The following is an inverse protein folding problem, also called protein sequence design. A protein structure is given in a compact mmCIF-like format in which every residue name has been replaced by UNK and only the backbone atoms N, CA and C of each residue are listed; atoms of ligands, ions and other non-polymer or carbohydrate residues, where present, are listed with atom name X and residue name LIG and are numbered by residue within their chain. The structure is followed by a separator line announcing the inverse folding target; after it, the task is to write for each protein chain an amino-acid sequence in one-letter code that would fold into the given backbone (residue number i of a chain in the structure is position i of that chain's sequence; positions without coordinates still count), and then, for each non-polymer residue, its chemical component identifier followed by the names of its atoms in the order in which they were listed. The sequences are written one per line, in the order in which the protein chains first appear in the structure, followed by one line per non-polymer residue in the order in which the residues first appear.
data_IF_133309190150
#
_entry.id   IF_133309190150
#
_cell.length_a   1.000
_cell.length_b   1.000
_cell.length_c   1.000
_cell.angle_alpha   90.00
_cell.angle_beta   90.00
_cell.angle_gamma   90.00
#
_symmetry.space_group_name_H-M   'P 1'
#
loop_
_entity.id
_entity.type
_entity.pdbx_description
1 polymer ?
#
# COMPACT_ATOMS: atom_id res chain seq x y z
N UNK A 1 -16.87 7.83 45.10
CA UNK A 1 -15.33 8.44 44.99
C UNK A 1 -14.49 8.10 45.33
N UNK A 2 -14.34 7.95 46.65
CA UNK A 2 -12.92 7.13 47.08
C UNK A 2 -12.47 5.82 46.13
N UNK A 3 -12.87 4.99 45.35
CA UNK A 3 -12.28 4.59 44.71
C UNK A 3 -10.91 5.49 43.76
N UNK A 4 -11.82 6.18 42.72
CA UNK A 4 -11.56 6.37 41.81
C UNK A 4 -10.31 7.58 41.88
N UNK A 5 -9.97 7.93 43.23
CA UNK A 5 -8.86 8.40 43.79
C UNK A 5 -7.60 7.63 43.48
N UNK A 6 -7.66 6.19 44.45
CA UNK A 6 -6.63 5.80 44.52
C UNK A 6 -6.29 5.13 43.00
N UNK A 7 -7.72 4.90 42.06
CA UNK A 7 -7.09 4.41 40.28
C UNK A 7 -6.15 5.58 39.90
N UNK A 8 -6.53 6.95 40.16
CA UNK A 8 -5.83 8.04 39.52
C UNK A 8 -4.45 8.06 40.04
N UNK A 9 -4.27 7.80 41.69
CA UNK A 9 -2.81 8.23 42.21
C UNK A 9 -2.20 6.86 41.53
N UNK A 10 -2.21 5.69 41.55
CA UNK A 10 -1.43 4.39 40.80
C UNK A 10 -1.09 4.77 39.03
N UNK A 11 -2.18 5.32 38.56
CA UNK A 11 -1.52 5.71 37.24
C UNK A 11 -0.58 6.73 37.15
N UNK A 12 -1.19 8.10 37.95
CA UNK A 12 0.22 9.17 38.18
C UNK A 12 1.67 8.48 38.43
N UNK A 13 1.73 7.87 39.28
CA UNK A 13 3.04 6.71 39.71
C UNK A 13 3.80 6.06 38.47
N UNK A 14 3.07 5.34 38.15
CA UNK A 14 3.36 4.92 36.48
C UNK A 14 3.96 5.39 35.29
N UNK A 15 3.42 6.67 35.27
CA UNK A 15 4.28 7.65 34.16
C UNK A 15 5.13 7.97 34.74
N UNK A 16 5.50 8.26 35.92
CA UNK A 16 6.65 9.03 36.14
C UNK A 16 8.11 8.13 36.45
N UNK A 17 8.44 6.82 36.09
CA UNK A 17 9.03 6.06 36.23
C UNK A 17 10.00 5.53 34.92
N UNK A 18 10.09 6.50 33.23
CA UNK A 18 10.05 6.02 32.19
C UNK A 18 11.10 6.92 31.53
N UNK A 19 10.82 8.03 32.25
CA UNK A 19 11.99 9.33 31.89
C UNK A 19 12.44 9.75 32.88
N UNK A 20 13.95 9.25 32.96
CA UNK A 20 15.65 9.29 32.93
C UNK A 20 16.56 8.83 32.96
N UNK A 21 17.78 8.66 31.61
CA UNK A 21 18.78 7.97 31.92
C UNK A 21 19.59 8.28 31.22
N UNK A 22 19.96 10.59 31.02
CA UNK A 22 20.62 11.25 30.72
C UNK A 22 21.65 10.85 31.56
N UNK A 23 23.15 11.21 31.34
CA UNK A 23 23.74 10.66 32.33
C UNK A 23 24.68 11.85 33.00
N UNK A 24 25.07 11.85 33.77
CA UNK A 24 25.85 12.64 34.70
C UNK A 24 26.93 11.90 35.21
N UNK A 25 28.01 12.60 34.85
CA UNK A 25 29.43 12.36 35.78
C UNK A 25 29.52 12.48 36.96
N UNK A 26 30.32 12.01 38.02
CA UNK A 26 30.64 12.46 39.29
C UNK A 26 31.33 11.73 40.28
N UNK A 27 32.84 11.88 39.81
CA UNK A 27 33.87 11.18 40.99
C UNK A 27 33.43 10.78 42.76
N UNK A 28 33.87 9.97 43.04
CA UNK A 28 34.67 9.97 43.75
C UNK A 28 35.33 8.69 44.54
N UNK A 29 36.61 8.46 45.47
CA UNK A 29 37.56 7.55 44.92
C UNK A 29 37.31 6.08 46.46
N UNK A 30 37.90 5.38 45.42
CA UNK A 30 38.70 4.62 46.21
C UNK A 30 39.49 3.21 45.91
N UNK A 31 40.69 3.39 45.80
CA UNK A 31 41.73 2.56 45.97
C UNK A 31 42.17 1.07 45.74
N UNK A 32 42.12 0.36 44.54
CA UNK A 32 43.56 -0.31 44.19
C UNK A 32 43.53 -1.54 45.29
N UNK A 33 44.45 -2.43 45.10
CA UNK A 33 45.91 -2.78 43.80
C UNK A 33 45.51 -4.37 42.78
N UNK A 34 45.63 -3.86 41.37
CA UNK A 34 46.69 -4.91 40.98
C UNK A 34 47.06 -5.96 40.74
N UNK A 35 46.76 -6.82 39.50
CA UNK A 35 47.61 -7.45 38.31
C UNK A 35 46.85 -7.39 37.15
N UNK A 36 47.73 -7.21 36.10
CA UNK A 36 49.23 -7.78 36.17
C UNK A 36 49.01 -6.64 34.74
N UNK A 37 50.02 -7.47 33.48
CA UNK A 37 50.73 -6.58 32.48
C UNK A 37 50.36 -6.91 31.06
N UNK A 38 50.38 -5.49 30.56
CA UNK A 38 50.32 -5.26 28.94
C UNK A 38 51.29 -6.00 27.77
N UNK A 39 51.30 -6.06 26.76
CA UNK A 39 51.62 -5.37 26.20
C UNK A 39 50.99 -4.35 24.80
N UNK A 40 51.65 -3.39 24.61
CA UNK A 40 50.96 -1.98 23.37
C UNK A 40 51.16 -2.47 22.05
N UNK A 41 50.43 -1.96 20.97
CA UNK A 41 50.38 -1.87 19.49
C UNK A 41 49.55 -1.03 19.56
N UNK A 42 49.30 -0.02 18.57
CA UNK A 42 50.44 0.76 18.29
C UNK A 42 49.31 2.78 18.38
N UNK A 43 49.21 3.70 18.71
CA UNK A 43 48.09 4.80 17.78
C UNK A 43 49.01 5.62 16.73
N UNK A 44 48.25 5.97 15.76
CA UNK A 44 48.35 7.78 15.47
C UNK A 44 47.12 7.97 14.84
N UNK A 45 46.88 9.47 15.30
CA UNK A 45 46.03 10.07 15.16
C UNK A 45 45.01 10.44 13.97
N UNK A 46 43.74 9.89 14.20
CA UNK A 46 43.00 11.10 12.74
C UNK A 46 41.40 11.13 13.99
N UNK A 47 40.98 12.66 13.64
CA UNK A 47 40.22 13.06 14.68
C UNK A 47 38.76 12.77 14.92
N UNK A 48 37.99 12.93 15.72
CA UNK A 48 36.26 12.57 15.38
C UNK A 48 35.72 13.62 14.67
N UNK A 49 35.91 13.40 13.41
CA UNK A 49 34.09 14.14 12.68
C UNK A 49 32.89 14.68 13.57
N UNK A 50 32.71 15.59 13.82
CA UNK A 50 31.64 16.20 14.77
C UNK A 50 30.05 15.34 14.41
N UNK A 51 29.09 15.30 15.04
CA UNK A 51 27.94 15.67 15.27
C UNK A 51 27.09 14.78 14.02
N UNK A 52 27.11 13.67 14.36
CA UNK A 52 25.97 12.36 13.43
C UNK A 52 24.95 13.52 14.00
N UNK A 53 23.58 14.17 12.95
CA UNK A 53 22.12 15.07 13.13
C UNK A 53 21.85 13.92 13.62
N UNK A 54 21.22 14.41 14.65
CA UNK A 54 19.66 13.73 15.36
C UNK A 54 18.88 14.39 13.96
N UNK A 55 18.68 12.34 13.70
CA UNK A 55 17.01 12.59 13.00
C UNK A 55 16.23 13.45 13.85
N UNK A 56 16.27 14.59 13.32
CA UNK A 56 14.61 14.98 13.31
C UNK A 56 13.63 14.87 12.39
N UNK A 57 13.06 13.64 13.00
CA UNK A 57 12.18 13.19 12.44
C UNK A 57 10.86 14.35 11.41
N UNK A 58 11.39 14.04 10.39
CA UNK A 58 10.29 15.63 9.54
C UNK A 58 8.49 15.07 10.00
N UNK A 59 8.21 16.08 10.08
CA UNK A 59 6.73 16.71 11.05
C UNK A 59 6.45 16.91 9.86
N UNK A 60 6.68 17.15 8.68
CA UNK A 60 6.41 17.97 7.31
C UNK A 60 5.77 15.69 6.35
N UNK A 61 4.86 16.46 5.45
CA UNK A 61 4.61 15.47 4.57
C UNK A 61 5.93 15.52 3.19
N UNK A 62 6.48 14.37 2.70
CA UNK A 62 6.93 14.56 1.51
C UNK A 62 6.21 15.11 0.36
N UNK A 63 7.14 15.11 -0.89
CA UNK A 63 6.42 15.76 -1.75
C UNK A 63 5.48 14.75 -2.84
N UNK A 64 5.72 13.45 -2.42
CA UNK A 64 4.52 12.92 -3.14
C UNK A 64 3.12 12.00 -1.69
N UNK A 65 3.69 12.05 -0.72
CA UNK A 65 2.81 12.58 0.43
C UNK A 65 1.38 13.65 -0.23
N UNK A 66 2.63 14.58 -0.05
CA UNK A 66 1.35 16.35 -0.38
C UNK A 66 0.84 15.95 -1.74
N UNK A 67 1.49 15.58 -2.87
CA UNK A 67 0.55 14.98 -4.27
C UNK A 67 -0.75 14.67 -4.19
N UNK A 68 -0.29 13.07 -3.22
CA UNK A 68 -1.65 12.43 -3.33
C UNK A 68 -2.16 12.88 -2.25
N UNK A 69 -2.25 13.39 -1.61
CA UNK A 69 -2.99 13.97 -0.10
C UNK A 69 -3.56 15.04 -0.96
N UNK A 70 -3.25 16.07 -1.62
CA UNK A 70 -4.23 17.14 -2.33
C UNK A 70 -4.56 16.90 -2.99
N UNK A 71 -4.54 15.62 -4.37
CA UNK A 71 -5.55 15.10 -5.15
C UNK A 71 -6.62 14.41 -4.60
N UNK A 72 -6.56 13.39 -3.86
CA UNK A 72 -7.52 13.28 -2.76
C UNK A 72 -8.83 14.30 -2.17
N UNK A 73 -7.86 15.01 -1.93
CA UNK A 73 -8.86 16.09 -1.13
C UNK A 73 -9.58 17.09 -1.95
N UNK A 74 -8.84 17.64 -3.31
CA UNK A 74 -9.70 18.23 -4.06
C UNK A 74 -10.53 17.31 -5.43
N UNK A 75 -10.75 15.71 -5.32
CA UNK A 75 -11.64 15.41 -5.61
C UNK A 75 -12.76 15.22 -4.62
N UNK A 76 -12.74 14.85 -3.49
CA UNK A 76 -13.74 15.45 -2.51
C UNK A 76 -14.19 16.73 -2.89
N UNK A 77 -13.38 17.70 -2.68
CA UNK A 77 -13.58 19.07 -2.61
C UNK A 77 -14.73 19.54 -4.37
N UNK A 78 -14.21 18.64 -5.03
CA UNK A 78 -15.15 18.79 -6.65
C UNK A 78 -16.08 18.22 -6.66
N UNK A 79 -16.59 17.02 -5.88
CA UNK A 79 -17.61 15.98 -5.33
C UNK A 79 -18.82 16.94 -4.47
N UNK A 80 -18.22 18.10 -4.12
CA UNK A 80 -19.18 18.75 -2.93
C UNK A 80 -19.66 20.01 -3.91
N UNK A 81 -18.82 20.66 -4.84
CA UNK A 81 -18.97 21.74 -5.40
C UNK A 81 -19.95 21.33 -7.25
N UNK A 82 -19.48 20.19 -7.53
CA UNK A 82 -20.88 19.96 -8.43
C UNK A 82 -22.19 18.92 -7.79
N UNK A 83 -22.11 19.23 -6.44
CA UNK A 83 -23.61 18.99 -5.77
C UNK A 83 -24.07 17.50 -5.74
N UNK A 84 -22.81 16.69 -6.29
CA UNK A 84 -23.11 15.33 -5.88
C UNK A 84 -22.96 14.50 -4.97
N UNK A 85 -23.75 15.13 -3.71
CA UNK A 85 -23.88 14.67 -2.74
C UNK A 85 -25.13 16.03 -2.17
N UNK A 86 -25.80 15.28 -1.45
CA UNK A 86 -26.83 16.71 -0.40
C UNK A 86 -26.43 17.34 0.11
N UNK A 87 -27.20 18.68 0.36
CA UNK A 87 -26.75 19.66 1.08
C UNK A 87 -26.28 19.85 2.64
N UNK A 88 -26.75 18.93 3.48
CA UNK A 88 -26.60 18.52 4.88
C UNK A 88 -25.02 17.91 4.89
N UNK A 89 -25.36 16.72 3.52
CA UNK A 89 -23.85 15.72 3.53
C UNK A 89 -22.43 17.12 2.68
N UNK A 90 -22.84 18.00 2.40
CA UNK A 90 -21.85 18.40 2.13
C UNK A 90 -21.33 19.93 3.06
N UNK A 91 -22.07 20.19 3.44
CA UNK A 91 -21.62 21.29 4.74
C UNK A 91 -20.97 20.30 6.12
N UNK A 92 -21.12 18.60 6.15
CA UNK A 92 -20.56 17.82 6.73
C UNK A 92 -19.42 17.59 6.26
N UNK A 93 -18.83 17.21 4.82
CA UNK A 93 -18.27 17.09 4.44
C UNK A 93 -17.01 18.11 4.17
N UNK A 94 -17.23 19.76 4.09
CA UNK A 94 -16.42 20.63 3.92
C UNK A 94 -16.37 20.43 5.49
N UNK A 95 -16.82 20.53 6.58
CA UNK A 95 -16.32 20.59 7.64
C UNK A 95 -15.26 19.42 8.43
N UNK A 96 -15.38 18.24 7.67
CA UNK A 96 -14.75 17.20 8.18
C UNK A 96 -13.46 17.48 6.94
N UNK A 97 -12.96 18.14 5.63
CA UNK A 97 -12.41 18.13 4.89
C UNK A 97 -11.24 19.30 5.42
N UNK A 98 -11.89 19.92 6.00
CA UNK A 98 -11.65 21.22 6.69
C UNK A 98 -10.57 21.14 7.74
N UNK A 99 -11.08 20.00 8.55
CA UNK A 99 -10.50 19.14 10.23
C UNK A 99 -9.06 18.64 9.39
N UNK A 100 -9.50 17.56 8.49
CA UNK A 100 -8.37 16.86 7.99
C UNK A 100 -7.07 17.95 7.43
N UNK A 101 -7.69 18.90 7.26
CA UNK A 101 -6.40 19.76 7.05
C UNK A 101 -5.75 20.76 7.90
N UNK A 102 -6.20 21.00 9.20
CA UNK A 102 -5.78 21.54 10.39
C UNK A 102 -5.33 20.31 10.96
N UNK A 103 -5.80 19.07 11.20
CA UNK A 103 -5.35 18.29 11.80
C UNK A 103 -3.50 17.86 12.14
N UNK A 104 -3.10 17.15 12.90
CA UNK A 104 -1.60 16.65 12.58
C UNK A 104 -1.41 15.85 11.36
N UNK A 105 0.28 16.52 11.18
CA UNK A 105 0.31 15.57 9.54
C UNK A 105 0.26 14.01 9.80
N UNK A 106 1.00 13.40 10.53
CA UNK A 106 0.66 12.02 10.42
C UNK A 106 -0.77 11.50 10.40
N UNK A 107 -1.35 12.23 10.48
CA UNK A 107 -3.18 11.51 9.40
C UNK A 107 -3.10 11.68 8.08
N UNK A 108 -2.35 13.19 8.04
CA UNK A 108 -2.35 13.52 6.26
C UNK A 108 -2.05 11.93 5.66
N UNK A 109 -0.30 11.74 6.33
CA UNK A 109 0.12 10.65 5.96
C UNK A 109 -0.53 9.61 5.27
N UNK A 110 -1.38 9.12 6.93
CA UNK A 110 -2.12 7.67 6.70
C UNK A 110 -2.59 7.52 6.16
N UNK A 111 -3.45 9.38 5.19
CA UNK A 111 -4.31 9.42 3.85
C UNK A 111 -3.54 8.68 2.58
N UNK A 112 -2.72 9.87 2.42
CA UNK A 112 -1.66 10.00 1.39
C UNK A 112 -1.16 8.49 1.13
N UNK A 113 -0.86 7.54 2.18
CA UNK A 113 -0.34 6.07 2.33
C UNK A 113 -1.74 4.93 1.55
N UNK A 114 -3.08 5.49 2.28
CA UNK A 114 -4.50 4.84 2.36
C UNK A 114 -5.08 4.93 0.38
N UNK A 115 -4.60 5.94 0.02
CA UNK A 115 -5.21 6.34 -1.06
C UNK A 115 -3.81 5.69 -1.95
N UNK A 116 -3.40 5.54 -1.60
CA UNK A 116 -1.70 4.74 -3.00
C UNK A 116 -1.88 3.82 -4.22
N UNK A 117 -2.66 3.15 -3.54
CA UNK A 117 -3.17 2.33 -4.04
C UNK A 117 -3.79 2.51 -5.63
N UNK A 118 -5.03 3.87 -5.20
CA UNK A 118 -6.27 3.97 -6.30
C UNK A 118 -5.24 5.38 -6.93
N UNK A 119 -4.12 5.98 -6.30
CA UNK A 119 -3.62 7.05 -7.18
C UNK A 119 -2.51 6.74 -8.24
N UNK A 120 -1.79 5.55 -7.77
CA UNK A 120 -1.10 4.71 -9.08
C UNK A 120 -1.67 4.10 -9.51
N UNK A 121 -2.86 3.73 -9.65
CA UNK A 121 -3.62 3.20 -10.78
C UNK A 121 -4.21 3.85 -11.77
N UNK A 122 -4.83 5.28 -11.05
CA UNK A 122 -4.96 6.72 -12.17
C UNK A 122 -3.81 7.03 -12.73
N UNK A 123 -3.02 6.83 -12.59
CA UNK A 123 -1.60 6.96 -13.53
C UNK A 123 -0.96 6.11 -13.98
N UNK A 124 -1.50 5.04 -13.91
CA UNK A 124 -0.60 3.64 -14.72
C UNK A 124 -1.73 3.65 -15.57
N UNK A 125 -3.15 3.44 -15.47
CA UNK A 125 -3.67 3.25 -16.41
C UNK A 125 -4.19 4.24 -17.49
N UNK A 126 -3.97 5.43 -17.59
CA UNK A 126 -4.28 6.73 -18.09
C UNK A 126 -3.68 6.35 -19.15
N UNK A 127 -4.58 6.98 -20.21
CA UNK A 127 -5.17 6.99 -22.02
C UNK A 127 -3.69 7.21 -22.46
N UNK A 128 -3.15 6.75 -23.40
CA UNK A 128 -1.56 7.56 -24.15
C UNK A 128 -1.92 8.92 -24.69
N UNK A 129 -3.60 9.40 -25.01
CA UNK A 129 -4.06 10.31 -25.63
C UNK A 129 -3.87 11.75 -24.16
N UNK A 130 -4.55 11.25 -22.98
CA UNK A 130 -4.00 11.84 -21.99
C UNK A 130 -3.19 12.08 -21.22
N UNK A 131 -2.21 11.16 -22.04
CA UNK A 131 -0.45 11.39 -20.60
C UNK A 131 0.03 12.93 -20.48
N UNK A 132 -0.17 14.21 -20.78
CA UNK A 132 0.19 15.32 -20.61
C UNK A 132 -0.78 15.91 -19.48
N UNK A 133 -1.81 15.02 -18.83
CA UNK A 133 -2.53 15.75 -18.14
C UNK A 133 -1.45 15.51 -16.92
N UNK A 134 -2.12 16.11 -15.61
CA UNK A 134 -2.12 15.87 -14.57
C UNK A 134 -2.74 14.74 -13.40
N UNK A 135 -2.78 14.13 -12.54
CA UNK A 135 -3.94 13.69 -12.44
C UNK A 135 -5.19 14.07 -11.82
N UNK A 136 -4.86 15.44 -10.90
CA UNK A 136 -5.45 16.00 -10.45
C UNK A 136 -6.85 16.45 -12.06
N UNK A 137 -5.95 17.10 -12.83
CA UNK A 137 -7.05 16.70 -14.13
C UNK A 137 -7.66 16.08 -14.40
N UNK A 138 -6.78 14.69 -14.83
CA UNK A 138 -7.64 13.43 -15.03
C UNK A 138 -9.23 13.02 -14.33
N UNK A 139 -9.02 13.33 -12.83
CA UNK A 139 -10.23 13.20 -11.89
C UNK A 139 -11.22 14.55 -12.26
N UNK A 140 -10.44 15.72 -12.39
CA UNK A 140 -11.47 16.64 -12.80
C UNK A 140 -12.38 16.91 -13.70
N UNK A 141 -11.64 16.41 -14.71
CA UNK A 141 -12.58 16.17 -16.32
C UNK A 141 -13.17 15.11 -15.99
N UNK A 142 -13.13 13.82 -15.34
CA UNK A 142 -13.41 12.50 -14.99
C UNK A 142 -15.22 12.98 -14.65
N UNK A 143 -15.21 13.83 -13.30
CA UNK A 143 -16.14 14.26 -12.46
C UNK A 143 -16.93 15.40 -13.35
N UNK A 144 -16.40 15.73 -13.56
CA UNK A 144 -17.22 17.37 -14.64
C UNK A 144 -18.08 16.98 -15.76
N UNK A 145 -17.64 15.48 -15.85
CA UNK A 145 -17.98 14.47 -17.65
C UNK A 145 -19.82 14.82 -16.88
N UNK A 146 -20.59 15.39 -18.43
CA UNK A 146 -22.10 15.41 -18.38
C UNK A 146 -22.62 14.19 -18.49
N UNK A 147 -21.48 13.30 -19.62
CA UNK A 147 -22.93 12.32 -19.69
C UNK A 147 -21.56 10.99 -20.60
N UNK A 148 -22.22 9.69 -20.71
CA UNK A 148 -20.91 8.86 -20.19
C UNK A 148 -20.34 8.68 -22.24
N UNK A 149 -21.54 8.80 -22.90
CA UNK A 149 -20.99 8.78 -24.23
C UNK A 149 -20.21 9.37 -25.12
N UNK A 150 -20.67 10.73 -24.18
CA UNK A 150 -19.49 11.46 -24.29
C UNK A 150 -17.77 11.56 -24.34
N UNK A 151 -17.44 11.14 -22.76
CA UNK A 151 -16.24 10.50 -22.42
C UNK A 151 -15.74 9.62 -22.49
N UNK A 152 -16.05 8.23 -22.82
CA UNK A 152 -15.81 7.13 -23.05
C UNK A 152 -14.42 6.52 -24.34
N UNK A 153 -14.80 7.69 -25.26
CA UNK A 153 -13.70 7.92 -26.22
C UNK A 153 -12.37 7.67 -26.04
N UNK A 154 -12.64 8.60 -24.99
CA UNK A 154 -10.83 9.18 -24.54
C UNK A 154 -10.40 8.69 -23.64
N UNK A 155 -10.89 8.11 -22.64
CA UNK A 155 -11.37 7.40 -21.59
C UNK A 155 -11.29 5.77 -21.16
N UNK A 156 -10.36 5.03 -22.31
CA UNK A 156 -10.87 3.36 -22.91
C UNK A 156 -10.22 2.64 -21.84
N UNK A 157 -9.08 2.72 -20.51
CA UNK A 157 -8.80 2.23 -19.76
C UNK A 157 -9.39 2.30 -18.32
N UNK A 158 -9.86 3.78 -18.47
CA UNK A 158 -10.68 3.94 -16.93
C UNK A 158 -11.68 4.83 -17.05
N UNK A 159 -12.90 4.70 -17.04
CA UNK A 159 -14.16 5.13 -17.24
C UNK A 159 -14.70 6.02 -16.39
N UNK A 160 -14.84 7.52 -16.98
CA UNK A 160 -15.36 8.82 -16.18
C UNK A 160 -16.40 8.52 -14.82
N UNK A 161 -17.31 7.72 -15.30
CA UNK A 161 -18.83 6.92 -13.87
C UNK A 161 -17.96 6.26 -12.77
N UNK A 162 -17.09 5.80 -13.38
CA UNK A 162 -16.51 4.51 -12.02
C UNK A 162 -15.70 5.67 -11.27
N UNK A 163 -14.71 6.75 -11.55
CA UNK A 163 -14.12 7.46 -10.77
C UNK A 163 -15.04 8.40 -10.36
N UNK A 164 -16.28 8.83 -10.86
CA UNK A 164 -17.21 9.47 -10.19
C UNK A 164 -18.00 8.43 -8.91
N UNK A 165 -18.26 7.67 -9.59
CA UNK A 165 -18.63 6.76 -8.18
C UNK A 165 -17.76 6.20 -7.21
N UNK A 166 -16.90 6.04 -7.27
CA UNK A 166 -15.46 6.09 -6.14
C UNK A 166 -15.71 7.08 -5.75
N UNK A 167 -15.59 8.27 -6.13
CA UNK A 167 -14.69 9.18 -4.84
C UNK A 167 -16.20 10.01 -4.42
N UNK A 168 -17.45 9.67 -5.21
CA UNK A 168 -18.92 10.16 -4.38
C UNK A 168 -19.08 9.16 -3.73
N UNK A 169 -19.10 7.94 -3.53
CA UNK A 169 -19.59 6.69 -2.44
C UNK A 169 -18.46 6.71 -1.15
N UNK A 170 -17.23 6.75 -1.39
CA UNK A 170 -15.80 6.96 -0.64
C UNK A 170 -16.83 8.05 0.76
N UNK A 171 -16.76 9.49 -0.33
CA UNK A 171 -17.54 10.41 0.66
C UNK A 171 -18.39 10.47 1.30
N UNK A 172 -19.72 10.37 0.32
CA UNK A 172 -20.95 9.90 0.63
C UNK A 172 -20.49 8.58 2.45
N UNK A 173 -20.38 7.88 2.38
CA UNK A 173 -20.41 6.35 3.36
C UNK A 173 -19.27 7.34 4.44
N UNK A 174 -17.97 7.22 4.38
CA UNK A 174 -17.40 7.85 4.79
C UNK A 174 -17.99 9.12 5.73
N UNK A 175 -19.04 10.08 5.57
CA UNK A 175 -19.49 10.76 6.41
C UNK A 175 -20.96 10.49 7.12
N UNK A 176 -21.16 9.38 6.40
CA UNK A 176 -22.46 8.85 7.04
C UNK A 176 -21.74 7.83 7.84
N UNK A 177 -20.79 7.10 8.31
CA UNK A 177 -20.56 6.47 8.90
C UNK A 177 -20.38 6.63 10.36
N UNK A 178 -20.04 8.44 10.85
CA UNK A 178 -20.29 8.28 12.24
C UNK A 178 -20.60 10.23 12.51
N UNK A 179 -20.64 10.64 13.46
CA UNK A 179 -21.36 11.90 14.14
C UNK A 179 -19.85 13.09 14.14
N UNK A 180 -18.30 12.05 14.48
CA UNK A 180 -17.15 12.60 14.87
C UNK A 180 -16.05 12.66 13.67
N UNK A 181 -15.26 13.51 13.96
CA UNK A 181 -14.51 14.15 12.39
C UNK A 181 -13.44 12.87 12.73
N UNK A 182 -12.85 12.80 13.72
CA UNK A 182 -11.82 11.40 14.25
C UNK A 182 -12.46 9.75 14.28
N UNK A 183 -13.62 9.92 13.84
CA UNK A 183 -14.36 8.41 13.47
C UNK A 183 -14.51 8.37 11.90
N UNK A 184 -14.83 9.13 10.88
CA UNK A 184 -14.95 9.54 9.75
C UNK A 184 -13.25 9.46 9.23
N UNK A 185 -12.46 10.22 10.05
CA UNK A 185 -11.20 9.87 9.60
C UNK A 185 -10.80 8.27 9.41
N UNK A 186 -11.34 7.51 10.30
CA UNK A 186 -11.22 5.87 10.98
C UNK A 186 -11.94 5.37 9.30
N UNK A 187 -13.15 5.92 8.87
CA UNK A 187 -13.93 5.27 7.99
C UNK A 187 -13.10 5.48 6.64
N UNK A 188 -12.77 7.07 6.53
CA UNK A 188 -11.87 6.92 5.26
C UNK A 188 -10.96 6.33 4.82
N UNK A 189 -10.06 6.14 5.88
CA UNK A 189 -8.94 5.12 5.83
C UNK A 189 -9.49 3.60 5.07
N UNK A 190 -10.21 2.97 6.02
CA UNK A 190 -11.19 1.87 5.73
C UNK A 190 -11.63 1.87 4.53
N UNK A 191 -12.40 2.72 3.91
CA UNK A 191 -12.40 2.81 2.62
C UNK A 191 -11.89 2.55 1.32
N UNK A 192 -10.55 3.61 1.43
CA UNK A 192 -9.76 3.39 0.82
C UNK A 192 -8.91 2.31 0.64
N UNK A 193 -8.77 1.70 2.04
CA UNK A 193 -8.13 0.35 1.90
C UNK A 193 -8.90 -0.59 1.55
N UNK A 194 -10.04 -0.66 1.45
CA UNK A 194 -10.44 -2.05 1.43
C UNK A 194 -10.61 -2.35 -0.27
N UNK A 195 -10.15 -3.09 -0.46
CA UNK A 195 -9.89 -4.17 -1.92
C UNK A 195 -11.21 -5.16 -1.72
N UNK A 196 -12.88 -5.05 -1.34
CA UNK A 196 -13.61 -5.89 -1.37
C UNK A 196 -14.73 -4.44 -1.67
N UNK A 197 -14.54 -3.09 -1.74
CA UNK A 197 -15.61 -1.83 -1.88
C UNK A 197 -15.29 -1.11 -2.66
N UNK A 198 -15.57 0.37 -2.43
CA UNK A 198 -15.29 0.86 -3.82
C UNK A 198 -14.01 1.08 -4.36
N UNK A 199 -12.85 0.17 -3.88
CA UNK A 199 -11.55 0.20 -4.78
C UNK A 199 -11.87 -0.92 -5.68
N UNK A 200 -12.61 -2.02 -5.21
CA UNK A 200 -12.78 -2.81 -6.52
C UNK A 200 -13.64 -2.17 -7.36
N UNK A 201 -14.42 -2.01 -6.91
CA UNK A 201 -15.50 -0.92 -7.91
C UNK A 201 -14.71 0.08 -9.16
N UNK A 202 -13.74 0.62 -8.86
CA UNK A 202 -12.59 1.51 -9.82
C UNK A 202 -11.66 0.62 -10.32
N UNK A 203 -10.98 -0.29 -9.61
CA UNK A 203 -9.95 -1.33 -10.11
C UNK A 203 -10.24 -2.64 -10.19
N UNK A 204 -11.40 -3.12 -9.99
CA UNK A 204 -11.88 -4.27 -10.25
C UNK A 204 -10.78 -5.70 -9.72
N UNK A 205 -10.07 -6.47 -9.77
CA UNK A 205 -9.07 -7.40 -9.48
C UNK A 205 -8.12 -7.29 -9.67
N UNK A 206 -7.52 -5.71 -10.70
CA UNK A 206 -6.36 -5.30 -10.89
C UNK A 206 -5.41 -4.22 -9.78
N UNK A 207 -6.12 -4.22 -8.45
CA UNK A 207 -5.97 -4.11 -7.27
C UNK A 207 -4.67 -5.03 -6.90
N UNK A 208 -5.01 -6.27 -6.89
CA UNK A 208 -3.93 -7.20 -6.30
C UNK A 208 -2.86 -7.09 -7.32
N UNK A 209 -2.78 -6.90 -8.36
CA UNK A 209 -1.64 -7.23 -9.26
C UNK A 209 -0.62 -5.55 -8.83
N UNK A 210 -1.74 -4.34 -8.59
CA UNK A 210 -0.73 -2.90 -8.39
C UNK A 210 0.12 -3.16 -6.82
N UNK A 211 -0.74 -3.90 -5.92
CA UNK A 211 -0.13 -3.70 -4.65
C UNK A 211 0.86 -4.97 -4.74
N UNK A 212 0.51 -5.78 -5.51
CA UNK A 212 2.14 -6.87 -5.09
C UNK A 212 3.01 -6.27 -6.18
N UNK A 213 3.22 -5.41 -7.43
CA UNK A 213 4.21 -4.46 -8.35
C UNK A 213 4.63 -3.58 -6.93
N UNK A 214 4.01 -2.52 -6.28
CA UNK A 214 4.38 -2.12 -5.10
C UNK A 214 5.48 -3.12 -4.15
N UNK A 215 5.39 -4.14 -4.13
CA UNK A 215 6.44 -5.28 -2.97
C UNK A 215 7.49 -4.99 -3.84
N UNK A 216 7.26 -5.49 -4.46
CA UNK A 216 8.62 -5.83 -5.38
C UNK A 216 9.71 -4.71 -6.54
N UNK A 217 8.88 -3.46 -6.57
CA UNK A 217 9.66 -2.04 -7.58
C UNK A 217 10.91 -2.09 -7.54
N UNK A 218 11.10 -2.76 -6.70
CA UNK A 218 12.77 -2.20 -5.83
C UNK A 218 13.63 -3.64 -6.37
N UNK A 219 13.14 -4.79 -7.06
CA UNK A 219 13.73 -6.23 -7.55
C UNK A 219 13.39 -6.07 -8.78
N UNK A 220 14.86 -5.73 -9.77
CA UNK A 220 14.43 -6.35 -11.38
C UNK A 220 13.92 -7.91 -11.19
N UNK A 221 14.69 -8.53 -10.90
CA UNK A 221 14.92 -10.15 -11.21
C UNK A 221 13.39 -10.40 -10.62
N UNK A 222 12.44 -10.47 -9.40
CA UNK A 222 11.14 -10.20 -9.06
C UNK A 222 10.40 -9.66 -10.06
N UNK A 223 10.59 -8.31 -10.32
CA UNK A 223 9.53 -7.74 -11.46
C UNK A 223 9.64 -8.48 -12.56
N UNK A 224 10.84 -9.09 -13.31
CA UNK A 224 10.56 -9.80 -14.52
C UNK A 224 9.68 -11.30 -14.36
N UNK A 225 9.97 -11.59 -13.26
CA UNK A 225 9.64 -12.83 -13.15
C UNK A 225 7.98 -12.80 -12.95
N UNK A 226 7.29 -11.75 -12.23
CA UNK A 226 6.15 -11.46 -12.09
C UNK A 226 5.52 -11.15 -13.19
N UNK A 227 5.90 -9.97 -14.21
CA UNK A 227 5.62 -9.86 -15.44
C UNK A 227 5.45 -10.56 -16.24
N UNK A 228 6.59 -11.94 -16.40
CA UNK A 228 5.74 -13.15 -17.07
C UNK A 228 4.97 -13.87 -16.47
N UNK A 229 4.80 -14.09 -15.14
CA UNK A 229 3.49 -14.75 -14.34
C UNK A 229 1.81 -13.84 -14.86
N UNK A 230 2.13 -12.47 -14.87
CA UNK A 230 1.16 -11.37 -15.43
C UNK A 230 0.45 -12.04 -16.73
N UNK A 231 1.67 -12.22 -17.43
CA UNK A 231 1.26 -12.48 -19.38
C UNK A 231 1.25 -14.23 -18.86
N UNK A 232 1.46 -14.85 -18.42
CA UNK A 232 0.91 -16.44 -18.32
C UNK A 232 -0.54 -16.51 -17.94
N UNK A 233 -1.08 -16.00 -16.69
CA UNK A 233 -2.30 -15.40 -16.76
C UNK A 233 -3.29 -15.77 -17.74
N UNK A 234 -4.73 -16.24 -17.45
CA UNK A 234 -5.87 -16.54 -18.95
C UNK A 234 -5.87 -15.02 -18.93
N UNK A 235 -5.67 -14.64 -20.13
CA UNK A 235 -6.03 -12.86 -20.53
C UNK A 235 -7.40 -12.73 -20.84
N UNK A 236 -8.16 -14.07 -21.41
CA UNK A 236 -9.27 -13.97 -21.99
C UNK A 236 -10.56 -14.69 -20.60
N UNK A 237 -9.83 -14.95 -19.59
CA UNK A 237 -10.66 -14.80 -18.68
C UNK A 237 -10.06 -14.08 -16.62
N UNK A 238 -9.89 -13.14 -17.01
CA UNK A 238 -9.20 -12.04 -15.80
C UNK A 238 -10.06 -12.27 -14.56
N UNK A 239 -10.72 -12.76 -14.40
CA UNK A 239 -11.37 -13.84 -12.81
C UNK A 239 -10.25 -14.51 -12.63
N UNK A 240 -9.72 -15.53 -13.15
CA UNK A 240 -9.11 -16.28 -12.42
C UNK A 240 -7.70 -16.06 -12.87
N UNK A 241 -7.26 -14.66 -13.18
CA UNK A 241 -5.92 -14.00 -13.01
C UNK A 241 -6.06 -13.55 -11.72
N UNK A 242 -7.32 -12.56 -11.32
CA UNK A 242 -7.31 -12.25 -10.00
C UNK A 242 -7.72 -12.82 -9.09
N UNK A 243 -8.24 -14.27 -8.97
CA UNK A 243 -8.22 -14.83 -7.97
C UNK A 243 -7.15 -15.75 -7.84
N UNK A 244 -5.72 -15.96 -8.91
CA UNK A 244 -4.88 -16.31 -8.45
C UNK A 244 -4.00 -15.46 -7.47
N UNK A 245 -4.24 -14.26 -7.93
CA UNK A 245 -3.15 -12.79 -7.52
C UNK A 245 -4.11 -13.00 -5.70
N UNK A 246 -5.49 -13.30 -5.92
CA UNK A 246 -5.73 -13.12 -4.27
C UNK A 246 -5.30 -13.75 -3.44
N UNK A 247 -5.01 -15.09 -4.03
CA UNK A 247 -4.58 -16.14 -2.77
C UNK A 247 -3.25 -15.83 -1.89
N UNK A 248 -2.42 -14.68 -2.56
CA UNK A 248 -1.20 -14.52 -1.74
C UNK A 248 -1.52 -13.14 -0.39
N UNK A 249 -3.36 -13.04 -0.27
CA UNK A 249 -3.21 -11.36 0.58
C UNK A 249 -4.18 -12.29 1.68
N UNK A 250 -3.69 -12.26 2.84
CA UNK A 250 -4.86 -12.38 3.97
C UNK A 250 -5.61 -10.94 4.02
N UNK A 251 -6.91 -11.39 4.39
CA UNK A 251 -8.17 -10.49 4.34
C UNK A 251 -8.31 -10.86 6.21
N UNK A 252 -8.84 -9.55 6.99
CA UNK A 252 -10.18 -9.47 8.00
C UNK A 252 -11.66 -9.75 7.46
N UNK A 253 -12.51 -9.65 8.47
CA UNK A 253 -13.72 -10.05 8.59
C UNK A 253 -14.05 -8.67 7.41
N UNK A 254 -13.65 -7.31 7.84
CA UNK A 254 -14.56 -6.25 6.67
C UNK A 254 -13.55 -6.25 5.06
N UNK A 255 -12.93 -7.46 4.83
CA UNK A 255 -12.48 -6.53 3.53
C UNK A 255 -11.34 -6.29 3.17
N UNK A 256 -10.50 -5.99 4.17
CA UNK A 256 -9.29 -5.06 4.45
C UNK A 256 -8.53 -6.14 4.34
N UNK A 257 -6.85 -5.83 3.41
CA UNK A 257 -5.88 -6.50 3.55
C UNK A 257 -5.09 -6.38 4.86
N UNK A 258 -5.58 -7.56 5.71
CA UNK A 258 -4.22 -7.86 6.80
C UNK A 258 -3.16 -8.21 6.46
N UNK A 259 -2.42 -8.71 5.64
CA UNK A 259 -1.24 -8.94 5.39
C UNK A 259 -1.20 -9.38 3.79
N UNK A 260 0.13 -9.64 3.15
CA UNK A 260 0.69 -10.39 2.12
C UNK A 260 1.39 -10.94 2.26
N UNK A 261 1.21 -12.34 1.96
CA UNK A 261 2.91 -13.50 2.25
C UNK A 261 3.76 -12.71 1.28
N UNK A 262 4.29 -12.45 1.69
CA UNK A 262 5.53 -11.52 0.67
C UNK A 262 6.73 -12.82 0.69
N UNK A 263 6.73 -13.75 1.77
CA UNK A 263 7.97 -14.72 1.20
C UNK A 263 7.42 -15.33 0.09
N UNK A 264 6.39 -16.30 0.36
CA UNK A 264 5.56 -16.74 -0.55
C UNK A 264 5.56 -16.11 -1.94
N UNK A 265 5.26 -15.05 -2.47
CA UNK A 265 5.63 -14.55 -3.63
C UNK A 265 7.02 -14.49 -3.75
N UNK A 266 8.24 -13.85 -3.04
CA UNK A 266 9.39 -14.18 -3.65
C UNK A 266 9.85 -15.36 -3.56
N UNK A 267 9.49 -16.44 -2.88
CA UNK A 267 9.49 -17.64 -3.21
C UNK A 267 9.09 -18.17 -4.69
N UNK A 268 7.60 -17.98 -5.34
CA UNK A 268 7.47 -18.47 -6.16
C UNK A 268 7.87 -17.12 -7.88
N UNK A 269 8.09 -16.26 -7.24
CA UNK A 269 8.84 -15.51 -8.44
C UNK A 269 10.30 -15.83 -8.27
N UNK A 270 11.21 -16.21 -7.52
CA UNK A 270 12.64 -16.74 -7.62
C UNK A 270 12.37 -18.48 -8.36
N UNK A 271 11.63 -18.67 -8.14
CA UNK A 271 11.04 -20.59 -8.83
C UNK A 271 10.68 -19.75 -10.07
N UNK A 272 10.12 -19.17 -10.66
CA UNK A 272 9.49 -18.59 -12.10
C UNK A 272 10.99 -18.31 -12.96
N UNK A 273 11.98 -17.41 -11.77
CA UNK A 273 13.30 -16.76 -12.61
C UNK A 273 13.90 -17.96 -12.84
N UNK A 274 14.10 -18.88 -11.97
CA UNK A 274 14.80 -20.16 -11.80
C UNK A 274 14.61 -20.95 -13.20
N UNK A 275 13.33 -21.56 -13.40
CA UNK A 275 12.54 -22.49 -14.95
C UNK A 275 13.12 -21.76 -15.96
N UNK A 276 12.72 -19.98 -16.30
CA UNK A 276 12.71 -19.47 -16.99
C UNK A 276 14.66 -18.99 -17.67
N UNK A 277 15.45 -19.59 -16.33
CA UNK A 277 16.78 -19.32 -16.50
C UNK A 277 17.63 -20.35 -17.35
N UNK A 278 16.59 -21.74 -17.00
CA UNK A 278 17.00 -22.82 -18.25
C UNK A 278 16.66 -22.59 -19.50
N UNK A 279 15.07 -22.08 -19.78
CA UNK A 279 15.01 -21.94 -21.29
C UNK A 279 15.75 -20.30 -22.01
N UNK A 280 17.11 -20.59 -21.76
CA UNK A 280 18.27 -19.72 -22.31
C UNK A 280 17.92 -19.35 -23.90
N UNK A 281 17.05 -18.78 -24.43
CA UNK A 281 17.15 -18.15 -25.41
C UNK A 281 16.20 -19.75 -26.23
N UNK A 282 15.65 -20.08 -25.77
CA UNK A 282 14.32 -21.47 -25.96
C UNK A 282 12.83 -20.99 -25.76
N UNK A 283 12.60 -20.09 -26.32
CA UNK A 283 11.46 -19.85 -26.67
C UNK A 283 9.92 -20.28 -26.76
N UNK A 284 10.18 -21.56 -27.20
CA UNK A 284 9.50 -23.20 -27.25
C UNK A 284 9.07 -23.47 -25.44
N UNK A 285 10.25 -23.45 -25.13
CA UNK A 285 9.73 -23.69 -23.47
C UNK A 285 9.14 -22.64 -22.34
N UNK A 286 9.20 -21.34 -22.72
CA UNK A 286 9.10 -20.26 -22.16
C UNK A 286 7.82 -20.28 -22.47
N UNK A 287 6.76 -20.74 -23.74
CA UNK A 287 5.94 -20.62 -23.37
C UNK A 287 5.00 -21.92 -22.90
N UNK A 288 5.83 -23.00 -23.10
CA UNK A 288 5.41 -24.60 -22.15
C UNK A 288 5.16 -24.17 -20.67
N UNK A 289 6.44 -23.51 -20.31
CA UNK A 289 6.33 -22.68 -18.83
C UNK A 289 5.28 -22.14 -18.53
N UNK A 290 4.89 -21.16 -19.64
CA UNK A 290 3.77 -20.05 -19.31
C UNK A 290 2.23 -20.89 -18.97
N UNK A 291 2.52 -21.72 -20.45
CA UNK A 291 1.07 -22.47 -20.12
C UNK A 291 0.82 -23.64 -18.74
N UNK A 292 1.63 -24.28 -18.47
CA UNK A 292 1.79 -25.06 -17.24
C UNK A 292 1.74 -23.83 -16.27
N UNK A 293 1.85 -22.70 -15.72
CA UNK A 293 1.36 -21.81 -14.78
C UNK A 293 -0.10 -21.24 -15.07
N UNK A 294 -0.61 -21.16 -16.63
CA UNK A 294 -1.67 -21.15 -16.36
C UNK A 294 -2.44 -21.73 -16.13
N UNK A 295 -2.42 -23.37 -17.04
CA UNK A 295 -3.30 -24.78 -16.79
C UNK A 295 -3.02 -25.24 -15.26
N UNK A 296 -2.17 -24.62 -14.16
CA UNK A 296 -2.28 -25.29 -12.91
C UNK A 296 -2.80 -24.43 -12.31
N UNK A 297 -2.83 -22.55 -12.56
CA UNK A 297 -4.12 -21.95 -11.59
C UNK A 297 -5.26 -21.90 -12.17
N UNK A 298 -5.74 -22.51 -13.37
CA UNK A 298 -7.24 -22.27 -14.23
C UNK A 298 -7.44 -23.94 -12.89
N UNK A 299 -6.78 -24.94 -13.06
CA UNK A 299 -6.77 -26.05 -11.95
C UNK A 299 -7.25 -25.47 -10.72
N UNK A 300 -6.63 -25.08 -9.87
CA UNK A 300 -6.37 -24.68 -8.60
C UNK A 300 -7.92 -23.83 -8.34
N UNK A 301 -8.19 -22.55 -9.72
CA UNK A 301 -9.87 -22.32 -9.66
C UNK A 301 -10.88 -23.36 -9.68
N UNK A 302 -10.99 -24.13 -10.74
CA UNK A 302 -11.77 -24.89 -11.09
C UNK A 302 -11.99 -26.51 -9.56
N UNK A 303 -11.07 -26.45 -9.29
CA UNK A 303 -10.79 -27.38 -8.17
C UNK A 303 -11.59 -27.27 -6.45
N UNK A 304 -11.48 -25.52 -6.75
CA UNK A 304 -11.71 -24.73 -5.47
C UNK A 304 -10.37 -25.38 -4.11
N UNK A 305 -9.37 -25.23 -4.91
CA UNK A 305 -7.96 -25.57 -3.60
C UNK A 305 -7.85 -24.65 -3.18
N UNK A 306 -7.57 -24.79 -1.78
CA UNK A 306 -7.33 -24.46 -0.23
C UNK A 306 -5.97 -23.01 -1.04
N UNK A 307 -5.80 -22.28 -0.97
CA UNK A 307 -4.83 -20.61 -1.13
C UNK A 307 -3.73 -21.55 -0.99
N UNK A 308 -3.43 -21.78 0.54
CA UNK A 308 -2.39 -22.65 1.06
C UNK A 308 -1.85 -23.92 0.54
N UNK A 309 -2.30 -24.07 0.08
CA UNK A 309 -2.38 -25.78 -0.48
C UNK A 309 -1.58 -25.61 -2.26
N UNK A 310 -2.35 -24.45 -2.54
CA UNK A 310 -1.84 -24.52 -4.11
C UNK A 310 -1.03 -23.41 -4.35
N UNK A 311 -0.43 -22.75 -3.05
CA UNK A 311 0.53 -21.51 -2.88
C UNK A 311 2.16 -22.85 -3.09
N UNK A 312 1.48 -23.79 -2.10
CA UNK A 312 2.65 -24.91 -1.33
C UNK A 312 3.42 -25.60 -2.73
N UNK A 313 1.94 -26.17 -3.30
CA UNK A 313 2.28 -27.04 -4.62
C UNK A 313 2.92 -26.05 -5.83
N UNK A 314 2.66 -24.70 -6.10
CA UNK A 314 3.25 -23.95 -7.09
C UNK A 314 4.69 -24.60 -7.58
N UNK A 315 6.02 -24.78 -7.22
CA UNK A 315 6.91 -25.28 -7.49
C UNK A 315 7.44 -26.54 -7.47
N UNK A 316 6.26 -27.56 -7.37
CA UNK A 316 6.09 -28.88 -7.86
C UNK A 316 5.46 -29.25 -8.67
N UNK A 317 4.66 -28.48 -8.78
CA UNK A 317 4.05 -28.28 -10.36
C UNK A 317 4.60 -27.91 -11.71
N UNK A 318 4.94 -26.85 -11.21
CA UNK A 318 5.48 -25.84 -12.54
C UNK A 318 6.77 -26.02 -12.81
N UNK A 319 7.21 -26.71 -13.90
CA UNK A 319 8.48 -26.49 -13.73
C UNK A 319 8.92 -26.95 -16.02
N UNK A 320 9.87 -26.14 -15.73
CA UNK A 320 10.32 -26.18 -17.40
C UNK A 320 10.63 -27.37 -17.58
N UNK A 321 10.03 -27.59 -19.31
CA UNK A 321 10.66 -29.00 -20.04
C UNK A 321 12.45 -28.25 -20.31
N UNK A 322 12.90 -27.44 -20.25
CA UNK A 322 14.02 -26.79 -20.90
C UNK A 322 15.22 -27.82 -19.91
N UNK A 323 15.60 -28.39 -20.67
CA UNK A 323 17.35 -28.32 -20.33
C UNK A 323 18.53 -27.67 -19.59
N UNK A 324 18.95 -27.97 -18.95
CA UNK A 324 20.23 -26.62 -18.69
C UNK A 324 21.32 -27.26 -19.09
#
# INVERSE_FOLDING_TARGET
MKIFIKTLIFCSTLLLYCCNSDKINGTSDKTIPILHKLPKQGENNLQPKAHGKDETRLNTLTDDENQKFDVLINAFNKIIELKRVSDDASQKSQNFLNWIRSTEVQKQKELANAFTIVYEALKDKKPPQLKNLTITQLINNALTCPSIDQCNDTYTNIRPPDILMFFRNVLKDTISANNTNAKRFKALKIELLNLNQHVHSLLEGEQYEIMLRMQIKNDNNLTQAFNFLINALPQNNRYIAWSALKLLFEFNDNGMTKSIDLEKLKSILNHINTELNKCNKNEAGKNNLATSIKDYLVKVDRDNTPGITALNNFATEILSDCQK
#
